data_IF_855369216230
#
_entry.id   IF_855369216230
#
_cell.length_a   1.000
_cell.length_b   1.000
_cell.length_c   1.000
_cell.angle_alpha   90.00
_cell.angle_beta   90.00
_cell.angle_gamma   90.00
#
_symmetry.space_group_name_H-M   'P 1'
#
loop_
_entity.id
_entity.type
_entity.pdbx_description
1 polymer ?
#
# COMPACT_ATOMS: atom_id res chain seq x y z
N UNK A 1 -3.13 6.95 19.00
CA UNK A 1 -3.72 5.91 17.63
C UNK A 1 -4.27 4.71 18.18
N UNK A 2 -5.37 3.85 17.23
CA UNK A 2 -5.22 2.28 17.50
C UNK A 2 -4.10 1.84 16.22
N UNK A 3 -4.04 1.04 16.33
CA UNK A 3 -3.63 0.11 15.61
C UNK A 3 -3.52 -1.02 15.51
N UNK A 4 -4.04 -1.71 14.04
CA UNK A 4 -3.73 -3.02 13.71
C UNK A 4 -2.66 -3.77 12.76
N UNK A 5 -2.03 -4.51 13.66
CA UNK A 5 -1.67 -5.80 12.83
C UNK A 5 -2.16 -6.98 12.26
N UNK A 6 -2.37 -7.17 11.03
CA UNK A 6 -3.03 -8.20 10.02
C UNK A 6 -2.18 -9.24 10.11
N UNK A 7 -1.44 -10.13 10.48
CA UNK A 7 -1.06 -11.02 10.87
C UNK A 7 -1.87 -12.14 11.11
N UNK A 8 -3.12 -12.34 10.02
CA UNK A 8 -4.20 -13.28 10.08
C UNK A 8 -3.61 -14.59 9.76
N UNK A 9 -2.49 -14.98 8.98
CA UNK A 9 -1.56 -15.57 8.57
C UNK A 9 -0.44 -16.00 9.30
N UNK A 10 0.06 -15.04 8.95
CA UNK A 10 1.37 -14.82 9.32
C UNK A 10 1.67 -13.47 8.84
N UNK A 11 3.43 -13.04 9.41
CA UNK A 11 3.88 -11.49 8.91
C UNK A 11 4.64 -12.63 7.63
N UNK A 12 4.44 -11.79 6.63
CA UNK A 12 5.13 -11.95 5.21
C UNK A 12 6.40 -10.95 5.19
N UNK A 13 7.24 -10.58 4.19
CA UNK A 13 8.32 -9.79 4.58
C UNK A 13 8.02 -8.50 4.69
N UNK A 14 9.05 -7.81 5.63
CA UNK A 14 10.32 -8.20 5.49
C UNK A 14 10.72 -9.12 7.28
N UNK A 15 9.51 -9.44 7.94
CA UNK A 15 9.66 -9.93 9.13
C UNK A 15 9.62 -11.50 8.92
N UNK A 16 9.20 -11.85 8.33
CA UNK A 16 8.98 -13.51 8.07
C UNK A 16 9.05 -14.48 9.18
N UNK A 17 7.44 -14.14 9.85
CA UNK A 17 7.04 -14.61 11.27
C UNK A 17 6.00 -15.37 10.89
N UNK A 18 6.01 -16.77 10.96
CA UNK A 18 4.72 -18.07 10.84
C UNK A 18 3.69 -17.71 12.06
N UNK A 19 4.85 -17.45 13.33
CA UNK A 19 4.00 -17.71 14.63
C UNK A 19 3.18 -16.53 15.01
N UNK A 20 3.48 -15.30 14.09
CA UNK A 20 2.78 -13.83 14.54
C UNK A 20 1.38 -14.01 14.00
N UNK A 21 0.48 -13.68 15.28
CA UNK A 21 -0.91 -13.49 14.99
C UNK A 21 -1.37 -12.39 14.70
N UNK A 22 -2.36 -11.83 14.39
CA UNK A 22 -3.50 -10.36 13.89
C UNK A 22 -3.50 -9.94 15.52
N UNK A 23 -3.16 -8.47 15.69
CA UNK A 23 -3.50 -7.46 16.81
C UNK A 23 -4.28 -6.46 16.34
N UNK A 24 -4.97 -5.53 17.62
CA UNK A 24 -5.40 -4.68 17.23
C UNK A 24 -4.86 -3.56 18.69
N UNK A 25 -3.86 -3.26 19.09
CA UNK A 25 -3.56 -2.11 19.92
C UNK A 25 -4.24 -0.85 19.87
N UNK A 26 -3.71 -0.20 21.75
CA UNK A 26 -4.31 0.93 21.57
C UNK A 26 -5.73 1.77 21.93
N UNK A 27 -6.70 0.36 22.36
CA UNK A 27 -8.08 0.52 22.58
C UNK A 27 -8.10 0.99 24.13
N UNK A 28 -9.10 1.82 23.99
CA UNK A 28 -9.63 2.83 24.85
C UNK A 28 -11.11 2.71 25.13
N UNK A 29 -11.88 3.71 26.26
CA UNK A 29 -13.58 3.62 26.53
C UNK A 29 -13.80 4.27 25.28
N UNK A 30 -13.07 4.97 24.51
CA UNK A 30 -13.53 5.81 23.24
C UNK A 30 -13.48 5.20 21.94
N UNK A 31 -12.71 3.81 21.98
CA UNK A 31 -12.74 3.13 21.20
C UNK A 31 -14.01 2.97 20.40
N UNK A 32 -14.36 3.10 18.84
CA UNK A 32 -15.26 3.16 18.41
C UNK A 32 -14.98 2.04 16.98
N UNK A 33 -15.82 1.54 16.62
CA UNK A 33 -16.25 0.89 15.30
C UNK A 33 -15.27 1.49 13.43
N UNK A 34 -15.04 3.04 13.87
CA UNK A 34 -14.67 3.82 12.83
C UNK A 34 -13.23 4.17 13.45
N UNK A 35 -13.12 3.68 14.08
CA UNK A 35 -11.38 4.05 15.09
C UNK A 35 -10.47 2.42 14.91
N UNK A 36 -11.27 1.15 14.70
CA UNK A 36 -11.04 0.06 14.19
C UNK A 36 -11.31 -0.06 12.33
N UNK A 37 -12.10 0.56 11.83
CA UNK A 37 -11.96 0.79 10.40
C UNK A 37 -10.62 0.68 9.73
N UNK A 38 -10.96 2.29 10.46
CA UNK A 38 -9.77 2.83 9.48
C UNK A 38 -7.87 2.58 10.54
N UNK A 39 -7.72 1.78 11.83
CA UNK A 39 -6.62 1.48 11.72
C UNK A 39 -6.24 -0.01 11.06
N UNK A 40 -7.40 -0.36 10.58
CA UNK A 40 -7.65 -1.52 9.20
C UNK A 40 -6.46 -1.26 7.82
N UNK A 41 -7.04 -0.09 7.36
CA UNK A 41 -6.74 0.62 6.50
C UNK A 41 -5.58 1.37 6.17
N UNK A 42 -5.18 1.75 7.46
CA UNK A 42 -3.66 2.31 7.70
C UNK A 42 -3.02 1.53 8.25
N UNK A 43 -3.08 -0.03 8.29
CA UNK A 43 -2.31 -1.33 8.43
C UNK A 43 -1.65 -1.63 7.18
N UNK A 44 -2.80 -1.20 6.24
CA UNK A 44 -2.27 -2.33 5.07
C UNK A 44 -1.16 -0.81 4.41
N UNK A 45 -1.41 0.36 4.38
CA UNK A 45 -0.39 1.04 4.06
C UNK A 45 1.13 1.00 4.86
N UNK A 46 1.26 0.86 5.59
CA UNK A 46 2.12 0.26 6.97
C UNK A 46 3.11 -1.21 6.38
N UNK A 47 2.19 -1.53 6.30
CA UNK A 47 2.66 -3.36 5.90
C UNK A 47 3.31 -2.79 4.50
N UNK A 48 2.95 -2.04 3.11
CA UNK A 48 3.34 -1.75 2.36
C UNK A 48 4.59 -0.97 2.29
N UNK A 49 4.48 0.24 3.13
CA UNK A 49 5.98 0.79 4.18
C UNK A 49 7.06 0.02 4.08
N UNK A 50 6.65 -0.81 5.12
CA UNK A 50 8.02 -2.00 5.49
C UNK A 50 8.92 -2.50 4.19
N UNK A 51 7.35 -3.22 2.96
CA UNK A 51 8.51 -3.88 2.37
C UNK A 51 9.40 -3.10 1.61
N UNK A 52 8.88 -1.81 0.94
CA UNK A 52 9.45 -0.78 0.11
C UNK A 52 10.27 -0.23 0.51
N UNK A 53 10.74 0.01 1.96
CA UNK A 53 11.87 0.24 2.82
C UNK A 53 12.87 -0.97 2.69
N UNK A 54 12.36 -2.40 2.92
CA UNK A 54 13.33 -3.47 2.53
C UNK A 54 13.53 -3.59 0.99
N UNK A 55 13.50 -3.12 0.20
CA UNK A 55 13.22 -2.93 -1.52
C UNK A 55 14.67 -1.83 -1.51
N UNK A 56 13.81 -0.46 -1.06
CA UNK A 56 14.68 -0.01 -1.22
C UNK A 56 16.50 0.16 -0.55
N UNK A 57 16.63 -0.46 0.64
CA UNK A 57 17.86 -1.07 1.28
C UNK A 57 18.57 -1.96 -0.03
N UNK A 58 18.00 -2.59 -0.63
CA UNK A 58 18.35 -3.64 -1.32
C UNK A 58 19.00 -2.68 -3.44
N UNK A 59 17.81 -1.95 -3.48
CA UNK A 59 17.75 -1.58 -4.88
C UNK A 59 18.15 0.17 -5.01
N UNK A 60 18.60 0.57 -3.41
CA UNK A 60 18.24 2.05 -3.78
C UNK A 60 17.13 2.66 -3.99
N UNK A 61 16.63 4.30 -3.99
CA UNK A 61 15.64 4.89 -3.75
C UNK A 61 14.65 4.71 -4.49
N UNK A 62 13.48 4.37 -4.37
CA UNK A 62 11.72 4.83 -4.79
C UNK A 62 11.74 5.30 -5.76
N UNK A 63 11.33 5.93 -6.28
CA UNK A 63 10.92 7.63 -6.99
C UNK A 63 9.67 7.53 -6.73
N UNK A 64 8.68 6.57 -7.62
CA UNK A 64 7.44 6.84 -7.51
C UNK A 64 6.72 5.56 -7.21
N UNK A 65 5.21 5.24 -6.85
CA UNK A 65 4.97 4.41 -7.00
C UNK A 65 3.57 4.34 -7.66
N UNK A 66 3.10 3.26 -8.22
CA UNK A 66 1.91 2.92 -9.20
C UNK A 66 0.92 1.90 -8.53
N UNK A 67 -0.12 1.75 -8.12
CA UNK A 67 -0.61 1.27 -7.40
C UNK A 67 -2.30 1.23 -8.18
N UNK A 68 -2.84 -0.15 -8.29
CA UNK A 68 -3.49 -0.83 -8.79
C UNK A 68 -4.53 -1.46 -7.88
N UNK A 69 -5.71 -2.23 -8.46
CA UNK A 69 -6.62 -3.35 -8.18
C UNK A 69 -7.91 -2.58 -6.95
N UNK A 70 -8.97 -3.19 -6.79
CA UNK A 70 -9.80 -2.93 -6.32
C UNK A 70 -9.11 -1.97 -4.82
N UNK A 71 -8.67 -1.96 -4.09
CA UNK A 71 -8.00 -1.25 -2.74
C UNK A 71 -7.66 -0.08 -3.53
N UNK A 72 -6.70 0.15 -4.23
CA UNK A 72 -6.65 1.60 -5.27
C UNK A 72 -7.68 2.44 -5.53
N UNK A 73 -8.67 2.04 -5.55
CA UNK A 73 -9.73 2.50 -5.64
C UNK A 73 -10.21 3.32 -4.54
N UNK A 74 -9.80 3.35 -3.33
CA UNK A 74 -10.03 4.16 -2.26
C UNK A 74 -8.80 5.41 -2.05
N UNK A 75 -9.73 6.03 -2.14
CA UNK A 75 -8.63 7.81 -2.00
C UNK A 75 -8.52 7.66 -0.92
N UNK A 76 -9.11 7.81 0.41
CA UNK A 76 -8.33 7.73 2.11
C UNK A 76 -6.80 7.05 1.91
N UNK A 77 -7.21 5.79 1.31
CA UNK A 77 -5.96 4.57 1.23
C UNK A 77 -4.58 4.97 0.41
N UNK A 78 -5.14 5.53 -0.61
CA UNK A 78 -3.77 6.41 -1.53
C UNK A 78 -3.50 7.52 -0.61
N UNK A 79 -4.56 8.75 -0.34
CA UNK A 79 -3.93 9.68 0.30
C UNK A 79 -2.74 9.09 1.64
N UNK A 80 -3.16 8.49 2.80
CA UNK A 80 -2.52 7.66 3.63
C UNK A 80 -0.64 7.31 3.11
N UNK A 81 -1.23 6.38 1.87
CA UNK A 81 0.01 5.57 1.53
C UNK A 81 0.81 6.61 1.19
N UNK A 82 0.16 7.42 0.24
CA UNK A 82 1.48 8.77 -0.13
C UNK A 82 2.12 9.32 1.17
N UNK A 83 1.34 9.49 2.01
CA UNK A 83 1.97 10.54 3.71
C UNK A 83 3.00 9.47 4.57
N UNK A 84 2.39 8.31 4.46
CA UNK A 84 3.64 7.24 5.09
C UNK A 84 4.68 7.23 3.99
N UNK A 85 4.31 6.54 2.79
CA UNK A 85 5.77 6.70 2.19
C UNK A 85 6.67 8.23 1.98
N UNK A 86 6.14 8.89 2.47
CA UNK A 86 6.72 10.37 2.04
C UNK A 86 6.81 10.23 0.33
N UNK A 87 6.27 9.83 -0.45
CA UNK A 87 6.27 9.60 -1.96
C UNK A 87 4.85 9.78 -2.64
N UNK A 88 5.09 10.27 -3.98
CA UNK A 88 3.54 10.15 -4.43
C UNK A 88 3.35 8.95 -5.16
N UNK A 89 2.26 8.59 -4.83
CA UNK A 89 1.13 7.44 -5.78
C UNK A 89 0.49 8.06 -6.88
N UNK A 90 0.84 6.58 -7.90
CA UNK A 90 0.04 7.66 -9.06
C UNK A 90 -0.79 6.17 -9.03
N UNK A 91 -2.22 6.43 -9.26
CA UNK A 91 -3.27 5.58 -9.86
C UNK A 91 -3.62 5.95 -10.81
N UNK A 92 -3.60 4.47 -11.53
CA UNK A 92 -4.46 4.37 -13.17
C UNK A 92 -5.96 5.01 -13.13
N UNK A 93 -7.02 5.54 -13.76
CA UNK A 93 -8.17 5.72 -13.85
C UNK A 93 -8.59 4.46 -13.86
N UNK A 94 -8.28 3.31 -14.69
CA UNK A 94 -8.87 2.15 -14.63
C UNK A 94 -7.95 1.47 -13.90
N UNK A 95 -8.29 1.26 -12.64
CA UNK A 95 -7.37 -0.16 -12.00
C UNK A 95 -7.44 -1.32 -11.97
N UNK A 96 -8.12 -1.94 -13.08
CA UNK A 96 -8.27 -3.20 -13.33
C UNK A 96 -7.00 -3.46 -14.37
N UNK A 97 -5.79 -3.29 -13.98
CA UNK A 97 -4.85 -3.64 -15.18
C UNK A 97 -4.38 -5.02 -15.60
N UNK A 98 -5.18 -5.53 -14.63
CA UNK A 98 -4.51 -7.23 -15.08
C UNK A 98 -5.35 -7.74 -16.13
N UNK A 99 -6.28 -7.28 -15.95
CA UNK A 99 -7.87 -7.52 -16.87
C UNK A 99 -6.89 -6.61 -18.02
N UNK A 100 -6.91 -5.51 -18.21
CA UNK A 100 -6.38 -4.33 -19.34
C UNK A 100 -5.18 -4.96 -19.96
N UNK A 101 -4.62 -5.45 -19.11
CA UNK A 101 -2.96 -6.41 -19.79
C UNK A 101 -3.13 -7.39 -20.81
N UNK A 102 -4.41 -8.82 -20.39
CA UNK A 102 -4.80 -9.63 -21.07
C UNK A 102 -5.38 -9.13 -21.99
N UNK A 103 -5.97 -7.95 -22.30
CA UNK A 103 -7.36 -7.52 -23.40
C UNK A 103 -6.01 -7.12 -24.14
N UNK A 104 -4.86 -5.98 -23.35
CA UNK A 104 -3.70 -5.74 -24.85
C UNK A 104 -3.08 -6.42 -25.21
N UNK A 105 -2.55 -8.02 -24.96
CA UNK A 105 -1.78 -9.16 -25.35
C UNK A 105 -3.17 -9.84 -26.31
N UNK A 106 -4.21 -10.10 -25.96
CA UNK A 106 -5.35 -10.54 -27.06
C UNK A 106 -4.98 -9.66 -27.97
N UNK A 107 -5.34 -8.37 -28.22
CA UNK A 107 -5.46 -7.18 -28.90
C UNK A 107 -4.27 -7.68 -30.03
N UNK A 108 -2.63 -7.17 -29.40
CA UNK A 108 -1.41 -8.09 -30.23
C UNK A 108 -1.61 -8.89 -31.26
N UNK A 109 -2.07 -10.34 -30.18
CA UNK A 109 -2.05 -11.41 -30.96
C UNK A 109 -2.92 -11.67 -31.95
N UNK A 110 -4.60 -10.61 -32.23
CA UNK A 110 -5.01 -10.75 -33.04
C UNK A 110 -4.80 -9.75 -34.33
N UNK A 111 -3.79 -8.73 -34.15
CA UNK A 111 -3.22 -7.78 -35.09
C UNK A 111 -4.09 -6.54 -34.62
N UNK A 112 -4.51 -6.30 -33.77
CA UNK A 112 -5.90 -5.16 -33.66
C UNK A 112 -4.43 -4.10 -33.33
N UNK A 113 -3.70 -4.04 -32.27
CA UNK A 113 -2.22 -3.48 -32.42
C UNK A 113 -1.02 -3.82 -33.13
N UNK A 114 -0.39 -3.12 -34.06
CA UNK A 114 1.04 -3.78 -34.58
C UNK A 114 2.36 -3.51 -33.72
N UNK A 115 2.20 -3.05 -32.78
CA UNK A 115 3.26 -3.26 -31.24
C UNK A 115 2.50 -2.41 -30.10
N UNK A 116 3.61 -2.99 -29.19
CA UNK A 116 3.65 -2.71 -27.95
C UNK A 116 3.81 -0.78 -27.63
N UNK A 117 4.56 -0.15 -28.32
CA UNK A 117 4.47 1.25 -28.82
C UNK A 117 3.19 2.12 -28.88
N UNK A 118 2.44 1.36 -29.37
CA UNK A 118 0.89 1.81 -29.82
C UNK A 118 0.01 2.13 -28.57
N UNK A 119 0.41 1.09 -27.63
CA UNK A 119 -0.32 0.64 -26.66
C UNK A 119 0.03 1.82 -25.21
N UNK A 120 1.13 2.42 -25.42
CA UNK A 120 1.69 3.15 -24.37
C UNK A 120 0.66 4.53 -24.32
N UNK A 121 -0.11 4.75 -25.68
CA UNK A 121 -0.25 6.13 -25.80
C UNK A 121 -2.18 5.78 -25.23
N UNK A 122 -2.77 4.36 -25.13
CA UNK A 122 -3.91 4.28 -24.94
C UNK A 122 -4.53 4.56 -22.92
N UNK A 123 -3.33 4.21 -22.24
CA UNK A 123 -3.66 4.33 -20.79
C UNK A 123 -3.04 5.36 -19.85
N UNK A 124 -3.10 6.94 -21.03
CA UNK A 124 -2.13 7.86 -20.03
C UNK A 124 -2.93 8.72 -19.19
N UNK A 125 -4.49 8.26 -18.82
CA UNK A 125 -5.37 8.91 -17.42
C UNK A 125 -4.75 8.44 -15.96
N UNK A 126 -4.20 9.40 -15.30
CA UNK A 126 -3.93 8.58 -13.78
C UNK A 126 -4.31 9.91 -13.06
N UNK A 127 -4.35 9.25 -11.76
CA UNK A 127 -4.73 10.65 -10.63
C UNK A 127 -3.00 10.16 -9.38
N UNK A 128 -2.72 11.58 -9.49
CA UNK A 128 -1.23 11.26 -8.53
C UNK A 128 -1.85 11.76 -7.18
N UNK A 129 -1.58 11.11 -6.08
CA UNK A 129 -1.76 11.31 -4.54
C UNK A 129 -0.37 11.95 -3.92
N UNK A 130 -0.21 12.89 -3.30
CA UNK A 130 0.98 13.70 -2.91
C UNK A 130 0.97 13.96 -1.74
N UNK A 131 2.18 13.44 -1.11
CA UNK A 131 2.27 13.40 0.24
C UNK A 131 1.55 14.72 0.88
N UNK A 132 1.11 14.94 1.85
CA UNK A 132 0.55 15.87 2.92
C UNK A 132 0.88 16.07 4.46
N UNK A 133 1.38 14.88 4.66
CA UNK A 133 1.68 14.89 6.24
C UNK A 133 2.89 15.43 6.68
N UNK A 134 2.91 16.10 7.82
CA UNK A 134 4.33 16.47 8.41
C UNK A 134 5.22 15.66 8.34
N UNK A 135 6.52 15.55 8.65
CA UNK A 135 7.81 14.52 9.17
C UNK A 135 7.99 14.06 10.32
N UNK A 136 7.20 14.58 11.17
CA UNK A 136 7.08 14.56 12.82
C UNK A 136 5.98 13.51 12.76
N UNK A 137 5.05 14.35 12.20
CA UNK A 137 3.69 13.36 12.72
C UNK A 137 3.74 11.60 11.73
N UNK A 138 4.63 11.44 10.57
CA UNK A 138 4.98 10.62 9.68
C UNK A 138 6.03 9.22 10.88
N UNK A 139 7.06 10.28 11.58
CA UNK A 139 7.62 9.38 12.05
C UNK A 139 7.18 8.67 13.44
N UNK A 140 6.29 9.48 13.84
CA UNK A 140 5.41 9.01 15.20
C UNK A 140 4.33 8.04 14.81
N UNK A 141 3.75 7.87 13.62
CA UNK A 141 3.07 6.95 13.53
C UNK A 141 4.08 5.45 12.65
N UNK A 142 4.73 5.69 12.28
CA UNK A 142 5.66 4.99 11.57
C UNK A 142 6.23 3.79 13.28
N UNK A 143 6.81 4.65 14.11
CA UNK A 143 7.25 4.23 15.61
C UNK A 143 5.94 3.33 16.27
N UNK A 144 4.93 3.73 16.04
CA UNK A 144 3.37 3.05 16.82
C UNK A 144 3.40 1.65 15.89
N UNK A 145 3.72 1.91 14.63
CA UNK A 145 3.61 0.67 13.84
C UNK A 145 4.86 -0.10 14.07
N UNK A 146 5.62 -0.07 14.11
CA UNK A 146 7.14 -0.46 14.62
C UNK A 146 6.78 -0.99 16.22
N UNK A 147 6.35 -0.57 17.29
CA UNK A 147 6.13 -0.80 18.47
C UNK A 147 4.77 -2.00 18.60
N UNK A 148 4.08 -1.87 17.54
CA UNK A 148 2.50 -3.06 17.51
C UNK A 148 3.14 -4.22 16.92
N UNK A 149 3.82 -4.22 16.05
CA UNK A 149 4.45 -5.58 14.85
C UNK A 149 5.64 -6.32 16.31
N UNK A 150 6.28 -5.25 17.18
CA UNK A 150 7.58 -5.87 17.33
C UNK A 150 6.69 -6.71 19.03
N UNK A 151 4.82 -6.40 19.18
CA UNK A 151 4.48 -7.27 19.95
C UNK A 151 3.54 -7.82 19.40
N UNK A 152 3.61 -7.93 18.23
CA UNK A 152 3.16 -9.13 17.59
C UNK A 152 3.97 -10.28 17.51
N UNK A 153 5.30 -10.07 17.51
CA UNK A 153 6.33 -11.07 17.00
C UNK A 153 6.81 -11.49 18.06
N UNK A 154 6.70 -11.15 19.32
CA UNK A 154 6.94 -11.61 20.59
C UNK A 154 6.31 -12.88 21.23
N UNK A 155 7.08 -13.86 21.27
CA UNK A 155 6.47 -15.07 21.99
C UNK A 155 5.73 -14.64 23.69
#
# INVERSE_FOLDING_TARGET
YKTQVPAFLALGAPYWKPEARGMITGLTRGTNRCHIVRATLEAMCYQTYDVLRAMEEDAGAIGSIKADGGAASNDFLMEFQADILGHSVIRPYNVESTATGAAYLAGLGCGLWGSMEELVGVSDKFREFIPSMSESKRSDLISGWKKAVGAAIRD
#
